data_IF_205537888785
#
_entry.id   IF_205537888785
#
_cell.length_a   1.000
_cell.length_b   1.000
_cell.length_c   1.000
_cell.angle_alpha   90.00
_cell.angle_beta   90.00
_cell.angle_gamma   90.00
#
_symmetry.space_group_name_H-M   'P 1'
#
loop_
_entity.id
_entity.type
_entity.pdbx_description
1 polymer ?
#
# COMPACT_ATOMS: atom_id res chain seq x y z
N UNK A 1 -13.60 10.05 1.57
CA UNK A 1 -13.06 10.51 2.93
C UNK A 1 -13.89 11.62 3.52
N UNK A 2 -14.94 11.43 4.76
CA UNK A 2 -15.56 12.51 4.94
C UNK A 2 -14.14 13.54 5.91
N UNK A 3 -14.08 14.75 6.10
CA UNK A 3 -13.17 15.34 6.60
C UNK A 3 -13.21 16.70 6.37
N UNK A 4 -12.65 17.73 7.04
CA UNK A 4 -13.00 18.93 6.54
C UNK A 4 -12.02 19.51 5.38
N UNK A 5 -11.77 18.53 4.57
CA UNK A 5 -11.08 18.94 3.35
C UNK A 5 -9.21 19.04 3.94
N UNK A 6 -8.85 19.26 4.82
CA UNK A 6 -7.59 20.47 5.24
C UNK A 6 -6.86 18.89 5.45
N UNK A 7 -6.05 19.20 3.96
CA UNK A 7 -4.86 18.05 3.65
C UNK A 7 -3.82 18.37 4.21
N UNK A 8 -3.58 19.40 4.91
CA UNK A 8 -2.22 19.80 5.80
C UNK A 8 -2.28 18.89 7.38
N UNK A 9 -3.43 19.12 7.45
CA UNK A 9 -4.00 18.78 8.96
C UNK A 9 -3.94 17.20 8.81
N UNK A 10 -4.58 16.38 7.53
CA UNK A 10 -4.72 14.79 7.40
C UNK A 10 -3.29 14.20 7.32
N UNK A 11 -2.30 15.08 6.89
CA UNK A 11 -0.62 14.43 6.24
C UNK A 11 -0.08 14.60 7.71
N UNK A 12 -0.43 15.94 8.67
CA UNK A 12 0.82 16.43 9.44
C UNK A 12 0.31 15.70 11.13
N UNK A 13 -1.04 15.97 11.11
CA UNK A 13 -1.69 15.38 12.62
C UNK A 13 -3.12 14.90 12.51
N UNK A 14 -2.54 13.97 11.68
CA UNK A 14 -4.12 12.67 11.13
C UNK A 14 -3.88 11.75 12.28
N UNK A 15 -4.60 10.77 12.54
CA UNK A 15 -4.92 9.94 13.06
C UNK A 15 -3.75 9.02 13.12
N UNK A 16 -3.16 8.25 14.17
CA UNK A 16 -1.46 7.48 14.79
C UNK A 16 -2.07 6.11 14.95
N UNK A 17 -3.66 5.93 14.63
CA UNK A 17 -3.96 4.43 14.66
C UNK A 17 -4.62 3.91 13.58
N UNK A 18 -4.81 2.54 13.74
CA UNK A 18 -5.31 1.93 12.82
C UNK A 18 -6.53 1.36 13.68
N UNK A 19 -8.16 1.20 12.49
CA UNK A 19 -9.17 0.45 13.24
C UNK A 19 -8.83 -1.14 12.90
N UNK A 20 -9.41 -1.70 14.04
CA UNK A 20 -9.47 -2.91 13.80
C UNK A 20 -11.35 -3.39 14.13
N UNK A 21 -11.48 -4.12 13.19
CA UNK A 21 -12.91 -5.00 13.47
C UNK A 21 -12.39 -6.42 12.95
N UNK A 22 -13.37 -7.20 13.94
CA UNK A 22 -12.85 -8.39 13.50
C UNK A 22 -14.43 -9.41 12.93
N UNK A 23 -14.62 -10.31 12.20
CA UNK A 23 -15.53 -11.07 11.75
C UNK A 23 -15.53 -12.25 11.55
N UNK A 24 -16.03 -13.51 11.85
CA UNK A 24 -16.69 -14.97 11.40
C UNK A 24 -17.23 -15.07 10.50
N UNK A 25 -17.97 -14.29 9.94
CA UNK A 25 -18.72 -14.70 8.46
C UNK A 25 -18.87 -13.48 7.38
N UNK A 26 -17.92 -12.32 7.61
CA UNK A 26 -17.27 -11.37 7.25
C UNK A 26 -19.09 -10.49 7.03
N UNK A 27 -20.01 -10.71 7.92
CA UNK A 27 -21.39 -9.91 7.37
C UNK A 27 -21.58 -9.16 8.88
N UNK A 28 -21.22 -10.09 9.99
CA UNK A 28 -21.67 -9.25 11.05
C UNK A 28 -20.51 -8.96 11.51
N UNK A 29 -20.02 -8.09 12.36
CA UNK A 29 -18.37 -7.22 12.86
C UNK A 29 -18.61 -7.08 14.14
N UNK A 30 -17.76 -7.76 14.83
CA UNK A 30 -17.51 -6.92 16.34
C UNK A 30 -17.16 -5.64 16.54
N UNK A 31 -17.14 -4.71 18.13
CA UNK A 31 -17.19 -3.32 17.84
C UNK A 31 -15.55 -2.86 17.56
N UNK A 32 -15.65 -2.11 16.81
CA UNK A 32 -14.54 -1.57 16.66
C UNK A 32 -13.38 -1.01 17.99
N UNK A 33 -11.90 -1.21 17.56
CA UNK A 33 -11.00 -0.71 18.19
C UNK A 33 -10.15 -0.11 17.26
N UNK A 34 -9.68 1.30 18.09
CA UNK A 34 -7.96 1.82 17.34
C UNK A 34 -7.07 1.71 18.02
N UNK A 35 -6.12 1.18 17.51
CA UNK A 35 -5.12 0.55 18.17
C UNK A 35 -3.97 1.58 17.62
N UNK A 36 -3.42 2.25 18.34
CA UNK A 36 -2.37 3.49 17.79
C UNK A 36 -1.25 2.77 17.46
N UNK A 37 -0.36 2.78 16.32
CA UNK A 37 0.56 1.93 15.82
C UNK A 37 1.71 3.29 15.62
N UNK A 38 1.70 3.92 15.10
CA UNK A 38 2.47 4.71 14.98
C UNK A 38 3.09 5.92 15.94
N UNK A 39 4.71 6.41 15.96
CA UNK A 39 4.85 7.14 16.92
C UNK A 39 4.77 8.13 17.13
N UNK A 40 5.41 8.85 18.36
CA UNK A 40 4.52 10.41 18.49
C UNK A 40 5.42 11.28 17.46
N UNK A 41 5.99 10.56 16.33
CA UNK A 41 6.94 11.99 15.81
C UNK A 41 6.00 11.45 14.33
N UNK A 42 5.18 10.49 14.12
CA UNK A 42 4.54 10.60 13.07
C UNK A 42 3.45 11.40 12.75
N UNK A 43 3.01 11.89 11.03
CA UNK A 43 1.91 12.80 11.33
C UNK A 43 0.61 11.93 10.93
N UNK A 44 0.82 10.75 10.64
CA UNK A 44 -0.60 9.87 10.51
C UNK A 44 -0.58 8.42 10.20
N UNK A 45 -1.24 7.83 9.72
CA UNK A 45 -1.03 6.40 9.51
C UNK A 45 -1.99 5.81 8.71
N UNK A 46 -1.84 5.84 7.17
CA UNK A 46 -2.62 5.69 5.92
C UNK A 46 -2.44 4.34 5.58
N UNK A 47 -3.46 4.18 4.87
CA UNK A 47 -3.49 2.96 4.06
C UNK A 47 -3.12 1.13 4.82
N UNK A 48 -2.77 1.05 5.89
CA UNK A 48 -2.48 0.14 6.43
C UNK A 48 -2.88 -0.96 5.70
N UNK A 49 -2.07 -1.92 5.44
CA UNK A 49 -2.34 -3.54 5.12
C UNK A 49 -1.42 -4.19 5.97
N UNK A 50 -1.63 -5.64 5.94
CA UNK A 50 -1.10 -7.06 6.76
C UNK A 50 -0.84 -8.01 5.89
N UNK A 51 0.38 -8.61 6.22
CA UNK A 51 0.79 -9.62 5.54
C UNK A 51 1.40 -10.97 6.10
N UNK A 52 1.33 -12.07 6.51
CA UNK A 52 1.81 -13.11 6.65
C UNK A 52 3.23 -13.22 6.81
N UNK A 53 3.92 -13.33 7.90
CA UNK A 53 5.25 -13.54 7.73
C UNK A 53 5.51 -14.80 8.39
N UNK A 54 5.73 -16.14 7.07
CA UNK A 54 5.87 -17.38 7.70
C UNK A 54 7.55 -17.24 8.98
N UNK A 55 8.40 -16.20 8.22
CA UNK A 55 9.86 -17.07 8.97
C UNK A 55 10.03 -16.29 10.38
N UNK A 56 8.92 -15.53 10.65
CA UNK A 56 8.66 -15.21 12.02
C UNK A 56 7.51 -15.49 12.73
N UNK A 57 6.74 -16.79 12.32
CA UNK A 57 5.63 -16.69 12.56
C UNK A 57 4.23 -15.36 13.78
N UNK A 58 4.39 -14.13 12.56
CA UNK A 58 3.58 -12.59 12.84
C UNK A 58 3.14 -12.37 11.16
N UNK A 59 2.19 -11.33 11.78
CA UNK A 59 1.98 -10.45 10.73
C UNK A 59 2.87 -9.28 10.67
N UNK A 60 3.57 -8.93 9.51
CA UNK A 60 3.61 -7.55 9.55
C UNK A 60 2.42 -6.80 8.76
N UNK A 61 2.29 -5.66 9.48
CA UNK A 61 1.33 -4.70 9.11
C UNK A 61 2.38 -3.77 8.55
N UNK A 62 2.05 -2.92 7.44
CA UNK A 62 2.66 -1.79 7.16
C UNK A 62 1.76 -0.90 6.63
N UNK A 63 2.16 0.37 6.93
CA UNK A 63 1.43 1.73 6.36
C UNK A 63 2.25 2.95 5.82
N UNK A 64 1.88 4.03 5.54
CA UNK A 64 2.83 5.34 5.18
C UNK A 64 2.40 6.43 6.24
N UNK A 65 3.38 6.81 6.52
CA UNK A 65 3.38 7.95 7.17
C UNK A 65 4.74 9.27 7.26
N UNK A 66 4.27 10.11 7.03
CA UNK A 66 4.98 10.94 7.10
C UNK A 66 6.03 11.21 8.50
N UNK A 67 7.18 11.23 8.47
CA UNK A 67 8.49 11.33 10.29
C UNK A 67 8.89 13.06 10.07
N UNK A 68 8.40 13.28 11.47
CA UNK A 68 9.05 14.81 12.28
C UNK A 68 10.21 14.43 12.93
N UNK A 69 10.79 15.48 13.47
CA UNK A 69 11.82 15.37 14.47
C UNK A 69 11.32 15.17 16.18
N UNK A 70 12.05 14.88 16.77
CA UNK A 70 11.24 14.69 18.50
C UNK A 70 11.09 16.00 18.90
N UNK A 71 11.74 17.28 18.74
CA UNK A 71 11.50 18.37 19.09
C UNK A 71 10.57 19.33 18.00
N UNK A 72 10.26 18.43 16.71
CA UNK A 72 9.19 18.91 16.02
C UNK A 72 7.06 19.11 16.38
N UNK A 73 7.36 19.25 18.03
CA UNK A 73 5.95 18.82 18.58
C UNK A 73 4.66 19.14 17.79
N UNK A 74 5.17 20.24 16.81
CA UNK A 74 3.97 20.68 16.14
C UNK A 74 4.07 20.20 14.17
N UNK A 75 4.66 19.41 14.11
CA UNK A 75 5.00 18.64 13.08
C UNK A 75 4.79 19.65 11.98
N UNK A 76 5.39 20.72 11.57
CA UNK A 76 6.05 21.90 10.86
C UNK A 76 7.06 21.98 10.18
N UNK A 77 7.74 21.49 10.59
CA UNK A 77 8.89 21.22 9.43
C UNK A 77 8.22 19.90 8.11
N UNK A 78 9.68 20.23 6.87
CA UNK A 78 9.33 19.54 6.01
C UNK A 78 9.62 18.04 6.12
N UNK A 79 8.71 17.51 5.50
CA UNK A 79 8.71 15.36 5.66
C UNK A 79 8.19 15.07 4.45
N UNK A 80 8.43 13.74 4.60
CA UNK A 80 7.57 13.54 3.17
C UNK A 80 7.33 11.55 4.25
N UNK A 81 6.17 11.03 3.11
CA UNK A 81 5.64 9.37 3.90
C UNK A 81 6.47 8.77 3.27
N UNK A 82 6.84 7.67 4.44
CA UNK A 82 7.63 6.72 4.33
C UNK A 82 6.92 5.61 4.69
N UNK A 83 6.88 4.40 4.18
CA UNK A 83 6.28 2.76 4.46
C UNK A 83 7.02 2.58 5.83
N UNK A 84 6.38 2.79 7.19
CA UNK A 84 6.51 1.98 8.49
C UNK A 84 6.17 0.68 8.48
N UNK A 85 6.72 -0.11 9.33
CA UNK A 85 5.96 -1.42 9.58
C UNK A 85 6.09 -1.76 11.34
N UNK A 86 5.07 -2.46 11.67
CA UNK A 86 5.15 -3.42 12.87
C UNK A 86 4.58 -4.61 12.91
N UNK A 87 5.18 -5.78 13.80
CA UNK A 87 4.80 -6.64 13.77
C UNK A 87 3.69 -7.20 14.90
N UNK A 88 2.81 -7.95 15.06
CA UNK A 88 1.46 -8.57 15.38
C UNK A 88 0.99 -10.08 15.34
N UNK A 89 1.33 -11.12 16.36
CA UNK A 89 0.34 -12.30 16.47
C UNK A 89 -1.37 -12.24 16.71
N UNK A 90 -1.83 -10.81 17.01
CA UNK A 90 -2.91 -10.85 17.66
C UNK A 90 -4.42 -9.93 17.08
N UNK A 91 -3.36 -8.88 16.26
CA UNK A 91 -3.89 -7.36 16.10
C UNK A 91 -4.12 -6.44 17.03
N UNK A 92 -3.57 -6.87 18.05
CA UNK A 92 -4.11 -6.12 19.23
C UNK A 92 -3.18 -5.37 20.44
N UNK A 93 -1.65 -6.22 19.85
CA UNK A 93 -0.09 -5.71 20.68
C UNK A 93 0.36 -5.49 19.44
N UNK A 94 1.54 -4.89 19.39
CA UNK A 94 2.15 -4.51 18.14
C UNK A 94 3.98 -4.18 18.79
N UNK A 95 4.79 -4.92 17.94
CA UNK A 95 6.05 -4.37 17.96
C UNK A 95 6.18 -2.72 17.69
N UNK A 96 7.30 -1.94 18.26
CA UNK A 96 7.24 -0.90 18.07
C UNK A 96 7.94 -0.37 16.67
N UNK A 97 7.12 -0.03 16.04
CA UNK A 97 7.69 0.53 14.39
C UNK A 97 8.77 1.00 14.10
N UNK A 98 9.54 0.65 12.82
CA UNK A 98 10.16 0.66 12.39
C UNK A 98 10.44 1.59 10.75
N UNK A 99 11.12 2.32 10.31
CA UNK A 99 10.98 2.74 9.23
C UNK A 99 11.48 1.29 7.62
N UNK A 100 10.52 1.01 7.00
CA UNK A 100 10.56 0.12 5.95
C UNK A 100 11.25 0.04 4.36
N UNK A 101 10.21 1.24 3.98
CA UNK A 101 11.05 1.68 2.65
C UNK A 101 10.66 3.10 2.89
N UNK A 102 11.96 3.23 2.37
CA UNK A 102 12.64 4.75 2.08
C UNK A 102 13.49 4.75 0.93
N UNK A 103 12.96 5.68 -0.06
CA UNK A 103 13.73 5.84 -1.03
C UNK A 103 14.46 7.30 -1.23
N UNK A 104 13.96 7.72 0.19
CA UNK A 104 14.28 9.77 -0.32
C UNK A 104 13.37 10.58 -0.94
N UNK A 105 12.25 10.12 -1.15
CA UNK A 105 10.93 10.62 -1.61
C UNK A 105 9.80 9.59 -1.25
N UNK A 106 8.46 10.67 -0.98
CA UNK A 106 7.46 10.49 -0.43
C UNK A 106 7.10 8.77 -1.51
N UNK A 107 6.82 7.58 -0.52
CA UNK A 107 5.83 6.71 -1.11
C UNK A 107 4.72 6.28 -0.46
N UNK A 108 3.84 5.99 -1.09
CA UNK A 108 2.74 5.24 -0.18
C UNK A 108 1.67 4.17 -1.36
N UNK A 109 0.90 3.93 0.12
CA UNK A 109 0.50 2.63 -0.51
C UNK A 109 0.96 1.55 -1.66
N UNK A 110 1.13 0.98 -0.35
CA UNK A 110 1.87 -0.07 -0.49
C UNK A 110 1.40 -1.65 -0.79
N UNK A 111 1.52 -2.26 -1.11
CA UNK A 111 0.91 -3.52 -1.28
C UNK A 111 1.61 -4.79 -2.02
N UNK A 112 1.16 -6.35 -1.45
CA UNK A 112 2.11 -7.11 -1.55
C UNK A 112 1.76 -8.72 -1.98
N UNK A 113 2.38 -8.82 -3.22
CA UNK A 113 1.65 -10.42 -4.04
C UNK A 113 2.53 -11.88 -3.31
N UNK A 114 2.78 -12.47 -3.28
CA UNK A 114 3.56 -13.96 -3.01
C UNK A 114 3.19 -14.84 -4.27
N UNK A 115 4.00 -14.87 -5.11
CA UNK A 115 4.49 -16.57 -5.57
C UNK A 115 5.06 -17.71 -5.06
N UNK A 116 3.88 -18.19 -4.67
CA UNK A 116 4.57 -19.73 -4.21
C UNK A 116 5.83 -20.33 -5.19
N UNK A 117 4.98 -20.45 -6.32
CA UNK A 117 5.70 -21.59 -7.18
C UNK A 117 7.27 -21.06 -7.69
N UNK A 118 7.76 -19.93 -7.24
CA UNK A 118 8.78 -19.35 -7.49
C UNK A 118 9.33 -18.37 -5.93
N UNK A 119 8.79 -18.96 -5.12
CA UNK A 119 9.55 -18.04 -3.47
C UNK A 119 9.03 -16.74 -3.43
N UNK A 120 8.73 -16.06 -4.28
CA UNK A 120 9.07 -14.87 -4.99
C UNK A 120 8.08 -13.88 -4.03
N UNK A 121 8.58 -12.71 -3.43
CA UNK A 121 7.55 -11.80 -2.90
C UNK A 121 7.25 -10.38 -3.78
N UNK A 122 6.38 -10.12 -4.35
CA UNK A 122 6.58 -8.94 -5.17
C UNK A 122 5.96 -7.71 -4.23
N UNK A 123 6.44 -6.67 -4.12
CA UNK A 123 5.74 -5.47 -3.47
C UNK A 123 5.42 -4.28 -4.79
N UNK A 124 3.74 -3.18 -4.21
CA UNK A 124 4.08 -2.46 -5.38
C UNK A 124 3.69 -1.54 -4.35
N UNK A 125 4.22 -0.13 -5.00
CA UNK A 125 3.86 0.64 -3.96
C UNK A 125 3.67 2.23 -5.22
N UNK A 126 3.21 3.35 -4.49
CA UNK A 126 2.83 4.64 -5.54
C UNK A 126 3.86 5.11 -4.66
N UNK A 127 4.29 5.92 -6.22
CA UNK A 127 5.81 6.97 -6.08
C UNK A 127 5.01 8.03 -6.44
N UNK A 128 4.94 8.73 -5.16
CA UNK A 128 4.49 10.41 -5.11
C UNK A 128 5.16 11.97 -5.61
N UNK A 129 6.24 11.62 -6.07
CA UNK A 129 6.80 12.59 -7.06
C UNK A 129 6.06 13.06 -7.62
N UNK A 130 6.32 14.27 -8.05
CA UNK A 130 5.50 15.00 -9.34
C UNK A 130 5.89 14.40 -10.34
N UNK A 131 5.31 13.96 -11.55
CA UNK A 131 5.72 13.58 -13.31
C UNK A 131 6.26 14.65 -13.90
N UNK A 132 7.64 14.32 -13.65
CA UNK A 132 8.39 15.66 -14.52
C UNK A 132 9.65 14.81 -15.20
N UNK A 133 10.12 16.14 -15.81
CA UNK A 133 11.58 15.53 -16.49
C UNK A 133 12.44 14.88 -15.60
N UNK A 134 12.71 14.66 -14.41
CA UNK A 134 13.45 13.73 -13.70
C UNK A 134 12.57 13.00 -12.60
N UNK A 135 11.32 12.79 -12.43
CA UNK A 135 10.73 11.51 -12.37
C UNK A 135 9.39 11.32 -13.20
N UNK A 136 9.71 11.08 -14.37
CA UNK A 136 8.67 10.68 -15.27
C UNK A 136 7.74 9.41 -15.02
N UNK A 137 8.46 8.85 -14.01
CA UNK A 137 7.23 7.77 -13.79
C UNK A 137 6.53 8.21 -12.25
N UNK A 138 6.78 9.53 -11.77
CA UNK A 138 5.86 9.74 -10.57
C UNK A 138 4.38 10.16 -10.64
N UNK A 139 3.52 9.71 -9.92
CA UNK A 139 2.30 9.53 -9.51
C UNK A 139 1.72 8.22 -10.34
N UNK A 140 3.01 7.19 -10.44
CA UNK A 140 2.23 6.04 -11.16
C UNK A 140 2.90 5.09 -9.92
N UNK A 141 2.46 3.42 -10.01
CA UNK A 141 3.06 2.30 -9.40
C UNK A 141 4.29 2.24 -10.04
N UNK A 142 5.39 1.62 -8.69
CA UNK A 142 6.65 0.76 -9.21
C UNK A 142 6.63 -0.51 -8.36
N UNK A 143 7.03 -1.33 -9.23
CA UNK A 143 6.77 -2.63 -8.44
C UNK A 143 8.40 -3.70 -8.56
N UNK A 144 8.50 -4.20 -7.57
CA UNK A 144 9.94 -4.59 -6.68
C UNK A 144 9.61 -5.97 -6.47
N UNK A 145 10.97 -6.91 -6.70
CA UNK A 145 10.91 -8.10 -6.03
C UNK A 145 11.59 -8.62 -4.64
N UNK A 146 11.69 -9.07 -3.95
CA UNK A 146 12.30 -10.07 -3.03
C UNK A 146 12.41 -11.25 -2.18
N UNK A 147 13.01 -12.05 -2.14
CA UNK A 147 13.16 -13.59 -1.33
C UNK A 147 12.43 -13.12 0.16
N UNK A 148 12.09 -11.85 0.87
CA UNK A 148 11.90 -12.63 1.93
C UNK A 148 11.10 -10.62 1.83
N UNK A 149 10.05 -10.62 3.12
CA UNK A 149 9.42 -9.42 3.60
C UNK A 149 10.08 -8.53 4.13
N UNK A 150 11.56 -9.26 5.10
CA UNK A 150 12.61 -8.59 5.34
C UNK A 150 13.69 -8.40 4.78
N UNK A 151 13.91 -8.61 3.39
CA UNK A 151 15.06 -8.69 2.74
C UNK A 151 15.18 -7.56 1.65
N UNK A 152 16.00 -7.18 1.21
CA UNK A 152 16.58 -6.17 -0.32
C UNK A 152 15.44 -6.91 -1.15
N UNK A 153 14.59 -5.52 -1.85
CA UNK A 153 14.24 -5.70 -2.68
C UNK A 153 14.51 -4.64 -4.07
N UNK A 154 14.50 -5.82 -5.05
CA UNK A 154 15.30 -4.86 -6.48
C UNK A 154 13.90 -4.43 -7.39
N UNK A 155 14.46 -3.82 -7.96
CA UNK A 155 13.33 -2.75 -8.64
C UNK A 155 13.20 -3.53 -9.99
N UNK A 156 11.52 -3.81 -10.41
CA UNK A 156 11.17 -4.45 -11.99
C UNK A 156 10.57 -3.62 -12.68
N UNK A 157 9.84 -3.26 -12.47
CA UNK A 157 9.16 -1.98 -13.16
C UNK A 157 8.66 -0.40 -12.59
N UNK A 158 8.61 0.58 -13.38
CA UNK A 158 8.28 1.89 -12.79
C UNK A 158 7.26 2.30 -13.62
N UNK A 159 6.34 2.81 -13.53
CA UNK A 159 5.58 3.41 -14.12
C UNK A 159 4.11 2.31 -14.50
N UNK A 160 3.99 1.97 -13.71
CA UNK A 160 2.99 0.52 -14.40
C UNK A 160 1.44 1.22 -14.20
N UNK A 161 1.10 0.91 -15.66
CA UNK A 161 -0.30 1.62 -15.79
C UNK A 161 0.09 2.81 -16.87
N UNK A 162 1.38 3.30 -16.74
CA UNK A 162 1.39 4.46 -17.65
C UNK A 162 0.67 4.38 -18.76
N UNK A 163 0.16 5.05 -19.97
CA UNK A 163 -0.64 5.43 -21.11
C UNK A 163 -1.36 4.90 -21.13
N UNK A 164 -2.10 4.15 -19.38
CA UNK A 164 -3.49 3.75 -20.15
C UNK A 164 -4.50 4.12 -19.05
N UNK A 165 -3.63 4.90 -17.84
CA UNK A 165 -3.99 5.88 -16.57
C UNK A 165 -3.46 7.30 -16.94
N UNK A 166 -3.73 8.06 -16.19
CA UNK A 166 -3.53 9.78 -16.24
C UNK A 166 -2.41 9.16 -14.87
N UNK A 167 -2.24 9.10 -14.17
CA UNK A 167 -2.11 8.84 -12.51
C UNK A 167 -2.87 7.44 -11.76
N UNK A 168 -1.94 6.42 -11.08
CA UNK A 168 -2.31 5.75 -10.46
C UNK A 168 -1.60 5.52 -8.83
N UNK A 169 -2.99 5.34 -7.92
CA UNK A 169 -2.18 5.11 -6.76
C UNK A 169 -3.67 3.93 -5.69
N UNK A 170 -3.44 3.59 -4.56
CA UNK A 170 -4.04 2.37 -3.95
C UNK A 170 -3.78 0.99 -5.27
N UNK A 171 -2.59 0.54 -5.17
CA UNK A 171 -2.70 -0.80 -6.17
C UNK A 171 -3.40 -2.12 -5.29
N UNK A 172 -3.89 -2.93 -5.70
CA UNK A 172 -4.33 -3.65 -4.96
C UNK A 172 -4.02 -5.30 -6.12
N UNK A 173 -3.29 -6.33 -5.39
CA UNK A 173 -2.51 -7.39 -6.25
C UNK A 173 -2.88 -8.66 -5.93
N UNK A 174 -3.57 -9.53 -6.88
CA UNK A 174 -3.80 -11.13 -6.90
C UNK A 174 -3.84 -12.12 -7.27
N UNK A 175 -3.83 -13.51 -7.30
CA UNK A 175 -3.33 -14.21 -8.36
C UNK A 175 -5.32 -14.69 -8.25
N UNK A 176 -5.32 -14.97 -9.92
CA UNK A 176 -6.56 -15.58 -10.12
C UNK A 176 -7.13 -16.93 -9.48
N UNK A 177 -7.87 -17.09 -8.91
CA UNK A 177 -7.99 -18.07 -8.40
C UNK A 177 -8.96 -19.55 -9.77
N UNK A 178 -9.11 -19.06 -11.22
CA UNK A 178 -9.57 -19.65 -11.88
C UNK A 178 -8.39 -20.21 -13.21
N UNK A 179 -7.53 -19.12 -13.32
CA UNK A 179 -6.43 -18.95 -14.67
C UNK A 179 -4.80 -19.43 -13.46
N UNK A 180 -4.65 -20.55 -14.42
CA UNK A 180 -3.44 -20.70 -13.94
C UNK A 180 -2.25 -19.17 -14.46
N UNK A 181 -1.45 -19.13 -13.39
CA UNK A 181 -0.26 -18.11 -13.64
C UNK A 181 -0.92 -16.58 -14.11
N UNK A 182 -2.46 -16.33 -13.92
CA UNK A 182 -2.94 -15.02 -14.07
C UNK A 182 -2.95 -14.30 -12.91
N UNK A 183 -2.55 -12.82 -13.10
CA UNK A 183 -2.37 -11.66 -11.87
C UNK A 183 -3.02 -11.19 -12.54
N UNK A 184 -4.05 -10.35 -11.38
CA UNK A 184 -4.43 -8.87 -11.40
C UNK A 184 -3.87 -7.92 -10.60
N UNK A 185 -3.96 -6.72 -11.21
CA UNK A 185 -3.73 -5.39 -10.47
C UNK A 185 -4.80 -4.51 -11.14
N UNK A 186 -5.20 -4.29 -9.45
CA UNK A 186 -6.17 -3.05 -9.51
C UNK A 186 -5.03 -1.63 -9.12
N UNK A 187 -5.36 -0.70 -9.98
CA UNK A 187 -4.96 0.51 -9.80
C UNK A 187 -6.33 1.42 -9.52
N UNK A 188 -5.70 2.61 -8.28
CA UNK A 188 -7.10 3.60 -8.71
C UNK A 188 -6.44 4.93 -9.17
N UNK A 189 -7.05 5.14 -10.68
CA UNK A 189 -6.74 6.41 -11.15
C UNK A 189 -7.49 7.32 -10.29
N UNK A 190 -7.02 7.70 -9.48
CA UNK A 190 -6.92 9.03 -8.35
C UNK A 190 -7.67 10.36 -9.33
N UNK A 191 -8.26 10.73 -8.58
CA UNK A 191 -9.25 12.33 -9.24
C UNK A 191 -10.04 11.61 -10.95
N UNK A 192 -9.74 10.18 -11.39
CA UNK A 192 -10.23 9.88 -12.64
C UNK A 192 -11.27 8.73 -12.00
N UNK A 193 -11.35 7.68 -13.17
CA UNK A 193 -11.95 6.59 -13.07
C UNK A 193 -12.39 5.71 -11.89
N UNK A 194 -11.21 5.50 -10.93
CA UNK A 194 -11.70 4.67 -9.41
C UNK A 194 -10.55 3.21 -9.85
N UNK A 195 -11.05 2.39 -9.52
CA UNK A 195 -10.43 1.36 -9.87
C UNK A 195 -10.27 1.07 -11.38
N UNK A 196 -8.76 0.93 -12.11
CA UNK A 196 -8.43 0.18 -13.00
C UNK A 196 -7.69 -1.07 -13.37
N UNK A 197 -8.57 -2.19 -13.65
CA UNK A 197 -7.80 -3.66 -13.80
C UNK A 197 -6.40 -3.61 -14.66
N UNK A 198 -5.92 -4.07 -14.44
CA UNK A 198 -4.29 -4.55 -15.20
C UNK A 198 -4.61 -6.52 -14.83
N UNK A 199 -3.68 -6.53 -15.87
CA UNK A 199 -3.24 -8.45 -15.75
C UNK A 199 -2.25 -8.63 -16.32
N UNK A 200 -1.51 -9.80 -15.94
CA UNK A 200 -0.16 -10.21 -16.62
C UNK A 200 -0.41 -11.86 -16.43
N UNK A 201 0.60 -12.74 -17.23
CA UNK A 201 1.12 -14.38 -16.71
C UNK A 201 2.20 -14.32 -16.16
N UNK A 202 2.78 -13.50 -15.85
CA UNK A 202 4.18 -13.29 -15.35
C UNK A 202 4.36 -11.98 -14.76
N UNK A 203 4.32 -12.58 -13.59
CA UNK A 203 4.47 -11.18 -12.61
C UNK A 203 5.98 -10.75 -12.72
N UNK A 204 7.08 -11.75 -12.73
CA UNK A 204 7.88 -10.91 -12.79
C UNK A 204 8.63 -10.19 -14.02
N UNK A 205 7.77 -9.92 -14.75
CA UNK A 205 8.23 -9.48 -15.97
C UNK A 205 8.13 -8.27 -15.90
N UNK A 206 7.14 -7.70 -15.22
CA UNK A 206 6.38 -6.38 -14.82
C UNK A 206 6.03 -5.92 -15.94
N UNK A 207 5.85 -6.53 -16.99
CA UNK A 207 4.49 -5.98 -17.79
C UNK A 207 3.17 -6.30 -17.72
N UNK A 208 2.45 -5.37 -17.82
CA UNK A 208 1.41 -5.59 -17.01
C UNK A 208 0.05 -4.84 -18.26
N UNK A 209 -0.99 -5.83 -18.49
CA UNK A 209 -2.15 -5.41 -19.85
C UNK A 209 -3.30 -4.86 -19.44
N UNK A 210 -3.72 -3.46 -19.88
CA UNK A 210 -5.11 -2.86 -19.48
C UNK A 210 -6.03 -4.48 -19.30
N UNK A 211 -6.66 -4.57 -18.41
CA UNK A 211 -8.15 -5.61 -19.24
C UNK A 211 -9.39 -5.33 -19.56
N UNK A 212 -9.34 -5.98 -20.24
CA UNK A 212 -10.80 -5.54 -21.09
C UNK A 212 -11.88 -6.79 -20.19
N UNK A 213 -13.29 -5.69 -20.37
CA UNK A 213 -14.58 -6.36 -20.32
C UNK A 213 -14.66 -6.56 -19.11
N UNK A 214 -14.04 -5.82 -18.48
CA UNK A 214 -14.50 -6.08 -16.48
C UNK A 214 -15.51 -5.12 -15.87
N UNK A 215 -16.19 -5.43 -15.40
CA UNK A 215 -17.18 -4.56 -14.40
C UNK A 215 -17.28 -4.76 -12.96
N UNK A 216 -17.04 -3.03 -12.42
CA UNK A 216 -16.88 -3.11 -10.91
C UNK A 216 -17.81 -2.05 -11.07
N UNK A 217 -18.13 -2.14 -9.33
CA UNK A 217 -19.51 -0.88 -9.24
C UNK A 217 -18.72 -0.01 -9.34
N UNK A 218 -19.82 1.59 -8.92
CA UNK A 218 -19.41 2.63 -10.07
C UNK A 218 -18.09 3.97 -9.61
N UNK A 219 -17.50 3.08 -8.20
CA UNK A 219 -16.33 4.23 -8.17
C UNK A 219 -15.45 3.77 -6.66
N UNK A 220 -15.11 1.97 -7.13
CA UNK A 220 -14.33 1.87 -6.02
C UNK A 220 -12.62 2.18 -6.14
N UNK A 221 -12.36 2.13 -4.65
CA UNK A 221 -11.10 2.90 -5.00
C UNK A 221 -10.51 2.19 -3.60
N UNK A 222 -9.28 2.04 -3.79
CA UNK A 222 -8.48 1.82 -2.70
C UNK A 222 -8.20 0.73 -1.41
N UNK A 223 -9.13 -0.62 -1.72
CA UNK A 223 -9.26 -1.91 -0.72
C UNK A 223 -8.14 -2.97 -1.20
N UNK A 224 -8.58 -3.81 -0.85
CA UNK A 224 -8.02 -5.04 -0.97
C UNK A 224 -9.04 -6.02 -1.33
N UNK A 225 -8.33 -7.23 -2.48
CA UNK A 225 -9.15 -8.63 -2.78
C UNK A 225 -8.99 -9.77 -1.46
N UNK A 226 -9.56 -9.82 -0.80
CA UNK A 226 -10.02 -11.47 -0.26
C UNK A 226 -9.93 -12.49 -1.16
N UNK A 227 -9.57 -13.97 -0.40
CA UNK A 227 -9.85 -15.23 -1.27
C UNK A 227 -10.86 -15.73 -0.23
#
# INVERSE_FOLDING_TARGET
>A
MYGSGDWNAAVRTGSRSIVIWESTDLKNWGTPRLVQVSPATAGNTWAPEAIWDPSQNKYMVFWASSLYAANDTAHTGSSYHRILRATTTDFKTFSAPEVYIDKGWAVIDTTFAYDSSTSTYYRFSKDERANSSSAPNGKFVFQEKGSSLSGSFSLIKEGVGKGSISRGEGPTVFKSNTQSNKWYMFIDEFGGRGYVPFETTNIASGAWTLSTGYSLPSRPRHGSVIP
#
